data_IF_910910162670
#
_entry.id   IF_910910162670
#
_cell.length_a   1.000
_cell.length_b   1.000
_cell.length_c   1.000
_cell.angle_alpha   90.00
_cell.angle_beta   90.00
_cell.angle_gamma   90.00
#
_symmetry.space_group_name_H-M   'P 1'
#
loop_
_entity.id
_entity.type
_entity.pdbx_description
1 polymer ?
#
# COMPACT_ATOMS: atom_id res chain seq x y z
N UNK A 1 20.16 -33.05 14.68
CA UNK A 1 19.49 -31.65 14.65
C UNK A 1 20.75 -30.86 14.03
N UNK A 2 20.61 -30.69 12.88
CA UNK A 2 22.02 -29.70 11.63
C UNK A 2 21.26 -28.30 11.84
N UNK A 3 21.95 -27.56 12.47
CA UNK A 3 22.03 -26.44 12.67
C UNK A 3 22.42 -24.93 11.57
N UNK A 4 21.74 -25.64 10.59
CA UNK A 4 21.98 -25.03 9.16
C UNK A 4 20.63 -24.24 8.67
N UNK A 5 20.16 -23.49 9.36
CA UNK A 5 18.67 -22.64 9.23
C UNK A 5 19.84 -21.52 8.23
N UNK A 6 19.06 -21.81 6.85
CA UNK A 6 18.48 -20.59 5.75
C UNK A 6 19.78 -19.36 6.29
N UNK A 7 21.10 -19.52 5.21
CA UNK A 7 21.64 -18.50 5.13
C UNK A 7 21.02 -17.91 3.53
N UNK A 8 20.69 -16.86 2.96
CA UNK A 8 20.44 -16.29 1.79
C UNK A 8 21.60 -16.64 1.29
N UNK A 9 21.97 -17.12 -0.21
CA UNK A 9 23.34 -16.93 -0.68
C UNK A 9 24.32 -15.30 -0.34
N UNK A 10 25.42 -15.71 -0.40
CA UNK A 10 26.18 -14.61 0.48
C UNK A 10 26.23 -13.49 -1.14
N UNK A 11 25.90 -12.64 -1.01
CA UNK A 11 26.11 -11.74 -2.15
C UNK A 11 27.71 -11.51 -2.55
N UNK A 12 27.87 -11.93 -4.22
CA UNK A 12 29.47 -11.59 -4.45
C UNK A 12 29.77 -10.36 -4.09
N UNK A 13 31.43 -10.57 -3.85
CA UNK A 13 31.80 -9.33 -3.21
C UNK A 13 32.18 -7.92 -4.24
N UNK A 14 31.59 -8.22 -5.72
CA UNK A 14 31.88 -7.32 -6.62
C UNK A 14 30.61 -7.24 -6.67
N UNK A 15 29.68 -7.42 -5.89
CA UNK A 15 27.97 -6.48 -6.12
C UNK A 15 27.35 -5.86 -4.67
N UNK A 16 28.58 -6.27 -3.54
CA UNK A 16 28.42 -5.48 -2.68
C UNK A 16 27.93 -4.11 -2.74
N UNK A 17 29.11 -3.00 -3.45
CA UNK A 17 28.73 -1.52 -3.24
C UNK A 17 27.36 -1.39 -3.90
N UNK A 18 26.83 -2.08 -4.96
CA UNK A 18 25.46 -2.22 -5.43
C UNK A 18 24.41 -2.72 -4.58
N UNK A 19 24.58 -3.96 -3.22
CA UNK A 19 24.05 -4.01 -2.73
C UNK A 19 23.51 -2.88 -1.75
N UNK A 20 24.80 -2.44 -1.24
CA UNK A 20 24.52 -1.44 -0.08
C UNK A 20 23.85 -0.04 -0.67
N UNK A 21 23.94 0.31 -2.03
CA UNK A 21 23.66 1.56 -2.67
C UNK A 21 21.87 2.35 -2.16
N UNK A 22 21.98 3.33 -1.64
CA UNK A 22 20.31 3.60 -1.12
C UNK A 22 20.07 4.56 -1.91
N UNK A 23 20.40 4.92 -3.04
CA UNK A 23 19.79 6.39 -3.72
C UNK A 23 19.93 6.12 -5.25
N UNK A 24 19.81 4.89 -5.52
CA UNK A 24 20.13 4.08 -7.19
C UNK A 24 18.64 4.74 -8.43
N UNK A 25 19.86 5.15 -8.95
CA UNK A 25 19.17 5.81 -10.46
C UNK A 25 19.08 4.92 -11.66
N UNK A 26 17.76 5.43 -12.32
CA UNK A 26 17.79 3.85 -13.82
C UNK A 26 18.91 4.77 -14.47
N UNK A 27 19.03 6.15 -14.77
CA UNK A 27 20.38 6.43 -15.58
C UNK A 27 21.92 6.29 -15.01
N UNK A 28 21.88 5.24 -14.06
CA UNK A 28 23.67 5.00 -13.16
C UNK A 28 23.65 3.35 -14.20
N UNK A 29 22.85 2.72 -14.94
CA UNK A 29 23.08 1.64 -15.74
C UNK A 29 22.32 1.86 -17.13
N UNK A 30 23.73 1.06 -18.17
CA UNK A 30 23.65 1.20 -19.30
C UNK A 30 22.80 0.07 -19.69
N UNK A 31 21.99 -0.09 -20.48
CA UNK A 31 21.30 -1.03 -21.25
C UNK A 31 22.53 -1.42 -22.11
N UNK A 32 23.06 -2.80 -22.13
CA UNK A 32 23.81 -3.34 -23.75
C UNK A 32 22.82 -3.36 -25.01
N UNK A 33 23.50 -2.68 -25.87
CA UNK A 33 22.95 -2.34 -26.90
C UNK A 33 23.03 -3.59 -28.01
N UNK A 34 21.86 -4.19 -28.53
CA UNK A 34 21.80 -5.14 -29.61
C UNK A 34 21.28 -6.30 -28.43
N UNK A 35 20.93 -5.63 -27.41
CA UNK A 35 20.95 -7.38 -26.54
C UNK A 35 19.15 -7.20 -26.30
N UNK A 36 18.37 -8.26 -26.95
CA UNK A 36 17.07 -8.30 -27.00
C UNK A 36 16.47 -8.35 -25.10
N UNK A 37 15.65 -7.64 -24.71
CA UNK A 37 14.99 -7.94 -23.53
C UNK A 37 14.04 -8.89 -23.56
N UNK A 38 14.42 -9.97 -22.36
CA UNK A 38 13.76 -11.35 -21.76
C UNK A 38 12.54 -10.91 -21.72
N UNK A 39 11.27 -11.13 -22.00
CA UNK A 39 9.90 -10.73 -21.28
C UNK A 39 9.23 -11.69 -20.80
N UNK A 40 9.22 -11.84 -19.44
CA UNK A 40 8.11 -12.95 -18.36
C UNK A 40 7.21 -12.53 -17.97
N UNK A 41 5.69 -12.48 -17.91
CA UNK A 41 4.73 -12.32 -17.09
C UNK A 41 4.80 -10.62 -17.62
N UNK A 42 4.53 -9.65 -16.30
CA UNK A 42 4.99 -8.42 -16.37
C UNK A 42 6.67 -7.45 -15.97
N UNK A 43 7.67 -8.69 -16.56
CA UNK A 43 8.75 -8.21 -16.16
C UNK A 43 9.25 -8.54 -17.47
N UNK A 44 10.11 -7.35 -17.76
CA UNK A 44 11.58 -7.10 -18.72
C UNK A 44 12.73 -7.18 -18.28
N UNK A 45 13.69 -8.42 -17.89
CA UNK A 45 15.00 -8.73 -18.10
C UNK A 45 15.83 -8.01 -19.85
N UNK A 46 16.66 -6.93 -19.09
CA UNK A 46 17.62 -6.51 -19.40
C UNK A 46 18.94 -6.61 -19.28
N UNK A 47 20.15 -7.24 -20.24
CA UNK A 47 21.51 -7.10 -19.60
C UNK A 47 22.32 -5.34 -19.67
N UNK A 48 22.71 -5.11 -18.72
CA UNK A 48 23.08 -3.96 -18.20
C UNK A 48 24.66 -3.51 -17.69
N UNK A 49 25.38 -2.79 -17.01
CA UNK A 49 26.36 -2.32 -16.97
C UNK A 49 25.92 -1.25 -15.80
N UNK A 50 26.64 -1.49 -14.93
CA UNK A 50 26.50 -0.40 -13.62
C UNK A 50 27.32 0.66 -13.55
N UNK A 51 27.34 1.45 -13.66
CA UNK A 51 28.24 2.87 -14.03
C UNK A 51 29.48 2.95 -13.51
N UNK A 52 29.21 3.00 -11.98
CA UNK A 52 30.26 3.01 -10.63
C UNK A 52 31.46 2.24 -11.18
N UNK A 53 31.79 1.13 -11.47
CA UNK A 53 32.30 0.10 -11.37
C UNK A 53 32.21 -0.90 -12.53
N UNK A 54 31.56 -0.52 -14.10
CA UNK A 54 31.45 -1.07 -15.58
C UNK A 54 30.69 -3.00 -15.09
N UNK A 55 29.85 -2.83 -13.62
CA UNK A 55 29.67 -3.80 -13.40
C UNK A 55 28.61 -4.56 -14.46
N UNK A 56 28.77 -5.92 -14.83
CA UNK A 56 27.61 -6.88 -15.49
C UNK A 56 26.01 -7.09 -14.41
N UNK A 57 25.32 -6.56 -14.87
CA UNK A 57 24.12 -6.83 -14.28
C UNK A 57 22.75 -7.38 -14.99
N UNK A 58 21.70 -7.90 -14.45
CA UNK A 58 20.76 -8.68 -14.84
C UNK A 58 19.57 -7.05 -14.74
N UNK A 59 18.90 -6.40 -15.11
CA UNK A 59 18.11 -5.15 -14.86
C UNK A 59 17.08 -6.01 -14.82
N UNK A 60 15.63 -6.09 -13.95
CA UNK A 60 14.77 -6.60 -13.98
C UNK A 60 13.41 -5.61 -13.87
N UNK A 61 12.80 -4.83 -15.09
CA UNK A 61 12.08 -3.93 -14.75
C UNK A 61 10.92 -4.54 -14.92
N UNK A 62 10.03 -3.36 -13.91
CA UNK A 62 8.54 -3.82 -13.90
C UNK A 62 7.38 -2.29 -13.53
N UNK A 63 6.51 -2.71 -14.26
CA UNK A 63 5.82 -0.86 -14.45
C UNK A 63 4.70 -1.06 -13.67
N UNK A 64 4.79 -2.41 -12.66
CA UNK A 64 3.87 -2.70 -11.37
C UNK A 64 4.38 -3.09 -9.87
N UNK A 65 5.83 -2.51 -9.67
CA UNK A 65 6.62 -2.42 -8.71
C UNK A 65 5.56 -1.61 -7.78
N UNK A 66 4.93 -2.67 -6.53
CA UNK A 66 4.45 -1.59 -5.48
C UNK A 66 5.61 -1.56 -4.67
N UNK A 67 5.71 -0.70 -4.17
CA UNK A 67 6.87 -0.15 -3.21
C UNK A 67 6.68 -0.30 -2.39
N UNK A 68 5.44 -1.31 -1.88
CA UNK A 68 5.68 -2.37 -0.45
C UNK A 68 7.11 -3.20 -0.65
N UNK A 69 7.21 -3.73 -1.83
CA UNK A 69 8.52 -4.27 -1.84
C UNK A 69 9.75 -3.94 -1.12
N UNK A 70 10.09 -2.60 -0.49
CA UNK A 70 10.23 -2.25 0.89
C UNK A 70 10.41 -3.61 1.40
N UNK A 71 9.97 -4.50 1.98
CA UNK A 71 9.26 -5.22 2.95
C UNK A 71 9.44 -6.48 2.38
N UNK A 72 9.68 -6.76 0.94
CA UNK A 72 10.13 -8.20 0.61
C UNK A 72 11.77 -8.12 0.91
N UNK A 73 12.52 -7.54 1.58
CA UNK A 73 13.22 -7.75 2.55
C UNK A 73 13.05 -8.63 4.07
N UNK A 74 12.05 -8.83 4.67
CA UNK A 74 10.97 -9.32 5.14
C UNK A 74 10.57 -10.61 4.48
N UNK A 75 10.20 -10.95 3.63
CA UNK A 75 9.84 -11.80 2.79
C UNK A 75 10.99 -12.85 2.52
N UNK A 76 12.29 -12.23 2.35
CA UNK A 76 13.54 -12.79 2.23
C UNK A 76 13.44 -13.99 3.49
N UNK A 77 13.19 -13.38 4.71
CA UNK A 77 13.39 -14.43 5.92
C UNK A 77 12.07 -14.95 6.44
N UNK A 78 10.87 -15.11 6.00
CA UNK A 78 9.85 -15.85 5.86
C UNK A 78 9.80 -16.89 4.61
N UNK A 79 10.17 -16.57 3.33
CA UNK A 79 9.82 -17.69 2.01
C UNK A 79 10.83 -18.32 2.10
N UNK A 80 11.80 -18.18 3.31
CA UNK A 80 13.28 -19.19 3.21
C UNK A 80 13.58 -19.70 2.15
N UNK A 81 14.21 -18.77 0.47
CA UNK A 81 14.68 -18.84 -0.68
C UNK A 81 14.26 -19.73 -1.16
N UNK A 82 12.77 -19.25 -1.95
CA UNK A 82 12.48 -20.31 -2.21
C UNK A 82 13.03 -21.15 -3.59
N UNK A 83 13.50 -22.26 -3.89
CA UNK A 83 14.22 -22.78 -4.29
C UNK A 83 13.98 -22.57 -6.06
N UNK A 84 14.96 -21.96 -6.41
CA UNK A 84 14.64 -21.30 -7.96
C UNK A 84 13.77 -20.19 -8.23
N UNK A 85 13.44 -19.37 -7.43
CA UNK A 85 13.66 -17.97 -7.56
C UNK A 85 14.19 -17.17 -7.55
N UNK A 86 14.18 -16.44 -8.68
CA UNK A 86 15.70 -14.89 -8.62
C UNK A 86 15.53 -14.14 -7.41
N UNK A 87 16.07 -13.66 -6.76
CA UNK A 87 16.25 -12.73 -5.99
C UNK A 87 17.30 -11.78 -6.35
N UNK A 88 16.55 -10.43 -5.98
CA UNK A 88 17.52 -8.99 -6.30
C UNK A 88 18.18 -8.55 -5.06
N UNK A 89 19.14 -8.36 -5.80
CA UNK A 89 20.71 -8.03 -5.16
C UNK A 89 19.90 -6.22 -4.59
N UNK A 90 19.40 -5.89 -4.99
CA UNK A 90 18.76 -4.68 -4.78
C UNK A 90 17.55 -3.96 -5.60
N UNK A 91 16.78 -2.88 -5.19
CA UNK A 91 15.18 -2.95 -5.38
C UNK A 91 15.14 -1.06 -5.12
N UNK A 92 14.76 -0.34 -6.27
CA UNK A 92 14.95 0.83 -6.60
C UNK A 92 13.14 1.09 -7.17
N UNK A 93 12.74 2.21 -7.46
CA UNK A 93 11.79 3.15 -8.56
C UNK A 93 12.62 4.14 -8.88
N UNK A 94 12.67 4.46 -10.19
CA UNK A 94 12.31 5.80 -10.77
C UNK A 94 11.69 5.86 -12.07
N UNK A 95 12.11 6.96 -12.61
CA UNK A 95 11.09 6.90 -14.15
C UNK A 95 12.08 6.46 -14.96
N UNK A 96 11.79 5.36 -16.44
CA UNK A 96 11.83 4.79 -17.16
C UNK A 96 12.06 4.90 -18.37
N UNK A 97 11.87 4.99 -19.45
CA UNK A 97 11.79 5.30 -20.65
C UNK A 97 10.78 3.55 -20.96
N UNK A 98 9.84 3.85 -21.53
CA UNK A 98 8.77 3.19 -21.75
C UNK A 98 9.17 1.79 -22.83
N UNK A 99 10.49 2.52 -24.30
CA UNK A 99 10.90 1.44 -24.94
C UNK A 99 11.50 0.29 -24.42
N UNK A 100 12.04 0.39 -22.95
CA UNK A 100 12.61 -0.56 -21.63
C UNK A 100 11.57 -1.16 -21.26
N UNK A 101 10.19 -1.00 -21.58
CA UNK A 101 9.06 -2.08 -21.50
C UNK A 101 8.26 -2.66 -23.00
N UNK A 102 9.13 -3.62 -23.47
CA UNK A 102 8.07 -4.02 -24.85
C UNK A 102 6.90 -4.76 -24.16
N UNK A 103 5.87 -4.85 -24.51
CA UNK A 103 4.41 -5.43 -24.51
C UNK A 103 3.96 -4.92 -23.01
N UNK A 104 4.33 -3.79 -22.57
CA UNK A 104 3.20 -3.25 -21.31
C UNK A 104 1.76 -2.62 -21.91
N UNK A 105 0.84 -2.75 -21.68
CA UNK A 105 -0.37 -2.04 -21.47
C UNK A 105 -0.40 -0.92 -21.34
N UNK A 106 -0.67 0.53 -22.10
CA UNK A 106 -0.35 1.94 -22.15
C UNK A 106 -0.91 2.45 -20.64
N UNK A 107 -0.16 1.94 -19.73
CA UNK A 107 -0.18 3.13 -18.14
C UNK A 107 0.29 4.05 -18.33
N UNK A 108 -1.35 5.00 -18.27
CA UNK A 108 -0.89 6.43 -18.12
C UNK A 108 -0.70 6.93 -16.37
N UNK A 109 0.74 7.54 -16.70
CA UNK A 109 1.02 8.07 -15.40
C UNK A 109 0.55 9.51 -15.13
N UNK A 110 -0.51 10.02 -14.43
CA UNK A 110 -0.76 11.11 -13.99
C UNK A 110 0.22 11.85 -12.77
N UNK A 111 0.87 12.15 -13.00
CA UNK A 111 1.94 12.81 -11.85
C UNK A 111 0.97 13.85 -10.89
N UNK A 112 0.83 13.17 -9.49
CA UNK A 112 0.52 13.63 -8.56
C UNK A 112 0.21 15.35 -7.58
N UNK A 113 0.97 16.02 -8.44
CA UNK A 113 1.39 17.77 -8.42
C UNK A 113 0.02 17.96 -9.28
N UNK A 114 -0.47 17.73 -10.04
CA UNK A 114 -2.03 18.47 -10.29
C UNK A 114 -3.24 17.31 -9.90
N UNK A 115 -2.48 16.14 -9.53
CA UNK A 115 -3.85 15.22 -9.59
C UNK A 115 -4.50 14.80 -8.34
N UNK A 116 -3.93 14.80 -6.72
CA UNK A 116 -4.47 14.12 -5.17
C UNK A 116 -5.76 15.21 -5.30
N UNK A 117 -5.72 16.44 -5.33
CA UNK A 117 -7.40 17.38 -6.16
C UNK A 117 -8.45 16.67 -6.80
N UNK A 118 -7.43 16.42 -7.97
CA UNK A 118 -8.26 15.84 -9.04
C UNK A 118 -8.51 14.39 -8.85
N UNK A 119 -8.18 13.64 -8.04
CA UNK A 119 -8.37 12.38 -7.33
C UNK A 119 -9.43 12.81 -6.14
N UNK A 120 -9.85 13.61 -5.53
CA UNK A 120 -10.86 13.70 -5.01
C UNK A 120 -11.95 14.18 -5.80
N UNK A 121 -12.11 14.63 -6.85
CA UNK A 121 -13.31 14.39 -7.73
C UNK A 121 -13.16 13.39 -8.68
N UNK A 122 -12.29 12.50 -9.13
CA UNK A 122 -12.55 11.09 -9.53
C UNK A 122 -12.80 9.95 -8.51
N UNK A 123 -12.18 9.87 -7.23
CA UNK A 123 -13.19 9.24 -7.05
C UNK A 123 -14.63 9.39 -6.51
N UNK A 124 -15.12 11.09 -6.22
CA UNK A 124 -16.40 11.32 -5.94
C UNK A 124 -16.93 10.61 -7.26
N UNK A 125 -16.61 10.85 -8.59
CA UNK A 125 -16.72 10.10 -9.86
C UNK A 125 -17.21 8.73 -9.62
N UNK A 126 -16.21 8.19 -9.25
CA UNK A 126 -16.48 6.90 -9.12
C UNK A 126 -17.32 5.89 -8.56
N UNK A 127 -17.72 7.05 -7.30
CA UNK A 127 -18.71 6.64 -6.33
C UNK A 127 -19.79 6.88 -7.08
N UNK A 128 -20.11 8.37 -7.81
CA UNK A 128 -21.47 8.35 -8.15
C UNK A 128 -21.82 7.12 -9.56
N UNK A 129 -20.69 6.96 -10.38
CA UNK A 129 -20.77 5.82 -11.61
C UNK A 129 -21.29 4.69 -10.93
N UNK A 130 -20.22 4.10 -9.62
CA UNK A 130 -20.93 2.81 -9.20
C UNK A 130 -22.28 2.69 -8.63
N UNK A 131 -22.95 3.85 -8.38
CA UNK A 131 -24.16 3.89 -8.09
C UNK A 131 -25.34 3.41 -9.14
N UNK A 132 -24.88 2.98 -10.60
CA UNK A 132 -25.46 2.66 -11.51
C UNK A 132 -25.11 1.18 -11.86
N UNK A 133 -24.56 0.30 -11.58
CA UNK A 133 -23.82 -0.55 -11.96
C UNK A 133 -23.80 -1.75 -10.73
N UNK A 134 -24.61 -2.92 -10.45
CA UNK A 134 -24.44 -3.46 -9.18
C UNK A 134 -24.35 -4.72 -10.06
N UNK A 135 -22.94 -5.43 -9.85
CA UNK A 135 -22.77 -7.15 -9.43
C UNK A 135 -21.40 -6.96 -9.51
N UNK A 136 -20.76 -7.40 -7.92
CA UNK A 136 -19.48 -8.34 -8.16
C UNK A 136 -18.61 -8.05 -7.04
N UNK A 137 -18.46 -9.16 -6.73
CA UNK A 137 -17.69 -9.14 -5.39
C UNK A 137 -17.77 -7.89 -4.31
N UNK A 138 -18.53 -8.19 -3.20
CA UNK A 138 -18.42 -7.24 -1.85
C UNK A 138 -17.82 -7.34 -1.09
N UNK A 139 -17.61 -6.18 -0.53
CA UNK A 139 -16.88 -5.49 0.68
C UNK A 139 -17.53 -4.38 0.74
N UNK A 140 -18.77 -4.07 2.06
CA UNK A 140 -18.98 -2.99 2.42
C UNK A 140 -17.70 -2.84 3.46
N UNK A 141 -17.55 -1.52 3.95
CA UNK A 141 -16.73 -0.93 5.00
C UNK A 141 -17.42 -0.98 6.48
N UNK A 142 -16.93 -1.98 7.12
CA UNK A 142 -17.89 -2.76 8.10
C UNK A 142 -17.76 -2.49 9.54
N UNK A 143 -16.63 -1.62 9.67
CA UNK A 143 -16.11 -0.79 11.03
C UNK A 143 -17.37 0.40 11.37
N UNK A 144 -17.37 0.72 10.49
CA UNK A 144 -18.04 2.27 10.48
C UNK A 144 -19.17 2.62 11.18
N UNK A 145 -20.21 1.32 10.04
CA UNK A 145 -21.75 1.30 10.04
C UNK A 145 -22.95 0.84 11.59
N UNK A 146 -21.92 0.68 12.50
CA UNK A 146 -22.90 -0.41 13.72
C UNK A 146 -22.89 1.16 14.62
N UNK A 147 -23.76 2.34 14.14
CA UNK A 147 -24.85 3.38 15.09
C UNK A 147 -26.53 2.92 14.76
N UNK A 148 -26.50 1.79 15.44
CA UNK A 148 -28.01 1.70 15.88
C UNK A 148 -28.10 1.01 17.52
N UNK A 149 -28.59 1.50 18.31
CA UNK A 149 -28.59 0.86 19.50
C UNK A 149 -29.53 -0.22 19.29
N UNK A 150 -29.20 -1.30 20.64
CA UNK A 150 -30.29 -2.41 20.71
C UNK A 150 -31.40 -3.02 21.13
N UNK A 151 -32.73 -2.53 20.23
CA UNK A 151 -34.17 -2.58 20.77
C UNK A 151 -34.88 -3.53 19.76
N UNK A 152 -35.07 -4.72 20.06
CA UNK A 152 -36.57 -5.40 19.47
C UNK A 152 -37.42 -5.18 18.55
N UNK A 153 -37.17 -6.56 17.99
CA UNK A 153 -38.03 -7.19 16.90
C UNK A 153 -39.47 -7.02 17.63
N UNK A 154 -40.20 -7.21 16.90
CA UNK A 154 -41.06 -8.00 15.08
C UNK A 154 -41.67 -6.37 14.26
N UNK A 155 -41.73 -7.04 13.27
CA UNK A 155 -42.45 -6.85 11.86
C UNK A 155 -43.12 -5.73 11.25
N UNK A 156 -42.55 -5.82 9.96
CA UNK A 156 -43.48 -5.20 8.55
C UNK A 156 -43.84 -3.96 8.89
N UNK A 157 -42.79 -3.35 8.13
CA UNK A 157 -43.10 -1.97 7.18
C UNK A 157 -41.81 -1.32 6.59
N UNK A 158 -41.89 -1.17 5.48
CA UNK A 158 -40.78 -0.62 4.68
C UNK A 158 -41.03 1.24 4.65
N UNK A 159 -39.97 1.58 5.02
CA UNK A 159 -39.80 2.26 5.39
C UNK A 159 -38.29 3.03 4.64
N UNK A 160 -38.88 4.21 3.47
CA UNK A 160 -37.50 4.60 2.63
C UNK A 160 -36.41 5.82 3.61
N UNK A 161 -35.67 5.09 4.10
CA UNK A 161 -34.27 5.62 4.73
C UNK A 161 -32.80 5.23 4.32
N UNK A 162 -32.86 4.61 3.14
CA UNK A 162 -31.25 3.51 2.67
C UNK A 162 -30.55 4.11 2.23
N UNK A 163 -30.26 5.01 1.50
CA UNK A 163 -30.03 5.67 0.55
C UNK A 163 -28.14 6.07 0.74
N UNK A 164 -28.20 7.13 2.35
CA UNK A 164 -26.91 7.49 2.77
C UNK A 164 -25.62 6.89 2.80
N UNK A 165 -25.82 5.76 3.00
CA UNK A 165 -24.51 5.55 3.65
C UNK A 165 -23.49 4.05 3.10
N UNK A 166 -23.90 3.81 1.40
CA UNK A 166 -22.98 3.02 0.64
C UNK A 166 -21.94 4.08 0.18
N UNK A 167 -22.30 5.16 -0.52
CA UNK A 167 -21.39 6.41 -1.32
C UNK A 167 -20.08 6.45 -0.31
N UNK A 168 -20.71 7.08 1.14
CA UNK A 168 -19.46 7.54 2.07
C UNK A 168 -18.32 6.04 2.13
N UNK A 169 -19.15 4.47 2.36
CA UNK A 169 -18.01 3.74 3.02
C UNK A 169 -17.44 3.60 1.70
N UNK A 170 -17.78 3.56 0.20
CA UNK A 170 -16.54 3.39 -0.66
C UNK A 170 -15.91 4.28 -0.70
N UNK A 171 -16.15 5.54 -0.61
CA UNK A 171 -15.28 7.29 -0.29
C UNK A 171 -14.49 7.03 0.72
N UNK A 172 -14.04 5.84 1.62
CA UNK A 172 -13.52 6.14 2.93
C UNK A 172 -12.13 5.21 2.85
N UNK A 173 -12.92 3.92 1.89
CA UNK A 173 -12.06 2.77 1.55
C UNK A 173 -11.00 2.97 0.04
N UNK A 174 -11.37 4.23 -0.75
CA UNK A 174 -10.47 4.34 -1.46
C UNK A 174 -9.75 5.37 -1.13
N UNK A 175 -9.99 6.39 0.14
CA UNK A 175 -9.03 7.05 0.72
C UNK A 175 -8.42 6.51 1.55
N UNK A 176 -8.84 5.28 2.10
CA UNK A 176 -7.94 4.62 3.38
C UNK A 176 -6.62 4.15 2.41
N UNK A 177 -7.31 3.28 1.31
CA UNK A 177 -6.57 2.46 0.43
C UNK A 177 -5.26 3.50 -0.08
N UNK A 178 -5.53 4.58 -0.74
CA UNK A 178 -4.52 5.37 -0.99
C UNK A 178 -3.65 5.63 -0.04
N UNK A 179 -3.96 5.99 1.60
CA UNK A 179 -3.32 6.50 2.20
C UNK A 179 -2.51 5.44 3.07
N UNK A 180 -3.09 3.91 2.89
CA UNK A 180 -2.44 2.99 3.14
C UNK A 180 -1.24 2.52 2.43
N UNK A 181 -0.94 2.93 0.98
CA UNK A 181 0.16 2.60 0.32
C UNK A 181 1.34 4.01 0.45
N UNK A 182 0.50 4.96 0.80
CA UNK A 182 1.26 6.12 1.01
C UNK A 182 1.99 5.77 2.48
N UNK A 183 1.35 5.91 3.32
CA UNK A 183 2.20 5.61 4.81
C UNK A 183 3.10 3.96 4.78
N UNK A 184 2.73 2.60 3.77
CA UNK A 184 3.78 1.94 3.62
C UNK A 184 5.22 2.45 2.54
N UNK A 185 4.81 3.38 1.78
CA UNK A 185 5.87 4.08 1.03
C UNK A 185 6.78 4.67 2.29
N UNK A 186 6.06 5.29 3.23
CA UNK A 186 6.74 6.19 4.03
C UNK A 186 7.78 5.55 5.17
N UNK A 187 7.11 4.47 5.41
CA UNK A 187 7.73 3.70 6.56
C UNK A 187 8.68 2.78 5.94
N UNK A 188 9.08 2.82 4.37
CA UNK A 188 10.04 2.13 3.92
C UNK A 188 11.06 2.83 3.77
N UNK A 189 10.68 4.73 3.49
CA UNK A 189 11.48 5.76 3.58
C UNK A 189 12.35 5.81 5.06
N UNK A 190 11.65 5.43 5.88
CA UNK A 190 12.09 5.90 7.45
C UNK A 190 12.93 3.95 7.86
N UNK A 191 12.47 3.16 6.87
CA UNK A 191 13.63 2.15 7.28
C UNK A 191 14.72 2.27 6.60
N UNK A 192 15.12 2.98 5.44
CA UNK A 192 16.06 3.36 4.59
C UNK A 192 16.84 4.94 5.43
N UNK A 193 16.17 5.05 6.54
CA UNK A 193 17.23 6.35 7.25
C UNK A 193 16.64 7.71 6.76
N UNK A 194 15.64 7.65 5.77
CA UNK A 194 15.43 8.97 5.36
C UNK A 194 13.88 9.45 6.58
N UNK A 195 14.13 10.60 7.27
CA UNK A 195 13.15 11.18 7.75
C UNK A 195 12.44 12.68 7.34
N UNK A 196 12.64 12.72 6.24
CA UNK A 196 12.19 14.15 5.75
C UNK A 196 11.88 14.23 4.32
N UNK A 197 11.20 14.81 3.99
CA UNK A 197 10.28 14.86 2.48
C UNK A 197 9.73 15.96 2.02
N UNK A 198 9.63 16.76 0.63
CA UNK A 198 8.82 17.50 0.35
C UNK A 198 7.69 17.57 0.78
N UNK A 199 6.95 18.24 1.38
CA UNK A 199 5.35 18.55 2.14
C UNK A 199 4.49 18.54 0.43
N UNK A 200 5.18 19.31 -0.02
CA UNK A 200 4.31 19.25 -2.14
C UNK A 200 3.68 18.03 -2.06
N UNK A 201 4.49 16.62 -1.49
CA UNK A 201 4.84 15.12 -2.24
C UNK A 201 4.98 15.57 -3.83
N UNK A 202 5.82 16.27 -3.91
CA UNK A 202 6.54 16.37 -5.41
C UNK A 202 7.16 15.37 -6.38
N UNK A 203 7.69 14.08 -5.11
CA UNK A 203 8.07 12.69 -5.29
C UNK A 203 7.33 11.49 -5.21
N UNK A 204 6.03 12.06 -4.86
CA UNK A 204 4.36 10.91 -5.32
C UNK A 204 4.14 11.21 -6.33
N UNK A 205 3.61 10.02 -6.58
CA UNK A 205 3.02 9.66 -8.05
C UNK A 205 2.16 8.39 -7.10
N UNK A 206 0.45 8.92 -8.39
CA UNK A 206 -0.66 8.07 -8.35
C UNK A 206 -0.71 7.00 -10.00
N UNK A 207 -0.34 5.89 -10.00
CA UNK A 207 -1.03 5.89 -11.12
C UNK A 207 -2.13 4.53 -11.90
N UNK A 208 -3.16 4.58 -12.44
CA UNK A 208 -4.26 4.33 -12.57
C UNK A 208 -4.02 3.69 -14.15
N UNK A 209 -4.39 2.58 -14.34
CA UNK A 209 -4.47 1.70 -15.76
C UNK A 209 -6.05 2.57 -16.42
N UNK A 210 -5.75 2.84 -17.27
CA UNK A 210 -6.58 3.78 -18.52
C UNK A 210 -7.84 2.63 -19.01
N UNK A 211 -7.32 1.53 -19.24
CA UNK A 211 -8.17 0.85 -19.85
C UNK A 211 -9.48 -0.11 -18.75
N UNK A 212 -8.73 -0.14 -17.84
CA UNK A 212 -9.53 -0.57 -16.52
C UNK A 212 -9.97 0.39 -15.28
N UNK A 213 -11.32 0.64 -15.79
CA UNK A 213 -11.53 1.67 -14.50
C UNK A 213 -12.15 1.27 -13.63
N UNK A 214 -12.04 -0.30 -13.42
CA UNK A 214 -12.63 -0.92 -12.00
C UNK A 214 -10.55 -0.90 -11.22
N UNK A 215 -9.64 -1.50 -11.97
CA UNK A 215 -8.33 -1.46 -11.31
C UNK A 215 -8.24 0.30 -9.97
N UNK A 216 -7.55 -0.68 -9.45
CA UNK A 216 -7.60 0.37 -7.94
C UNK A 216 -5.84 0.98 -8.45
N UNK A 217 -5.94 2.79 -8.39
CA UNK A 217 -4.90 3.10 -8.00
C UNK A 217 -3.83 3.05 -7.37
N UNK A 218 -2.35 2.69 -7.77
CA UNK A 218 -0.99 2.68 -7.30
C UNK A 218 -0.12 3.59 -6.77
N UNK A 219 -0.18 3.59 -5.77
CA UNK A 219 1.13 5.04 -5.49
C UNK A 219 2.47 4.47 -5.36
N UNK A 220 3.43 5.13 -5.75
CA UNK A 220 4.66 5.05 -6.02
C UNK A 220 5.41 6.58 -5.31
N UNK A 221 6.40 6.51 -4.79
CA UNK A 221 7.20 7.08 -3.84
C UNK A 221 8.77 7.30 -4.24
N UNK A 222 9.03 8.01 -5.63
CA UNK A 222 10.52 8.28 -6.43
C UNK A 222 11.63 8.42 -5.44
N UNK A 223 12.29 7.80 -5.27
CA UNK A 223 13.27 7.90 -4.41
C UNK A 223 14.43 9.38 -4.44
N UNK A 224 13.88 9.63 -5.65
CA UNK A 224 14.97 10.93 -6.24
C UNK A 224 14.16 11.84 -7.69
N UNK A 225 13.74 12.21 -7.82
CA UNK A 225 13.37 13.24 -9.13
C UNK A 225 14.49 14.33 -9.19
N UNK A 226 15.26 14.47 -7.96
CA UNK A 226 15.93 16.19 -8.21
C UNK A 226 17.95 15.59 -7.74
N UNK A 227 18.33 15.17 -8.74
CA UNK A 227 19.31 15.74 -8.54
C UNK A 227 20.61 16.64 -9.39
N UNK A 228 19.31 16.82 -10.78
CA UNK A 228 20.04 17.58 -12.00
C UNK A 228 19.38 18.79 -12.91
N UNK A 229 18.46 19.18 -12.31
CA UNK A 229 17.29 20.18 -12.43
C UNK A 229 16.65 21.17 -11.63
N UNK A 230 17.40 22.13 -10.99
CA UNK A 230 16.80 23.25 -10.19
C UNK A 230 15.88 22.16 -8.78
N UNK A 231 16.68 22.40 -7.66
CA UNK A 231 16.25 22.87 -6.59
C UNK A 231 15.66 24.02 -6.45
N UNK A 232 14.22 24.17 -6.49
CA UNK A 232 13.30 25.31 -6.23
C UNK A 232 14.03 25.20 -4.67
N UNK A 233 14.62 26.32 -4.41
CA UNK A 233 15.28 25.94 -3.02
C UNK A 233 14.30 26.39 -1.90
N UNK A 234 12.80 26.53 -2.66
CA UNK A 234 11.62 26.90 -2.17
C UNK A 234 10.46 25.57 -1.69
N UNK A 235 10.87 24.37 -1.83
CA UNK A 235 10.15 23.07 -1.78
C UNK A 235 10.33 23.05 -0.51
N UNK A 236 9.04 23.65 0.49
CA UNK A 236 9.31 23.32 1.78
C UNK A 236 9.28 21.49 2.55
N UNK A 237 10.68 20.75 2.99
CA UNK A 237 10.98 19.97 3.71
C UNK A 237 9.58 20.04 4.93
N UNK A 238 9.22 18.78 5.22
CA UNK A 238 8.58 18.17 6.30
C UNK A 238 9.00 16.78 6.71
N UNK A 239 8.78 16.31 7.98
CA UNK A 239 8.75 14.88 8.67
C UNK A 239 7.93 14.14 7.90
N UNK A 240 8.47 12.82 7.61
CA UNK A 240 7.33 11.87 7.55
C UNK A 240 5.78 12.17 7.39
N UNK A 241 5.53 12.15 8.93
CA UNK A 241 4.14 11.99 9.15
C UNK A 241 3.53 13.59 9.19
N UNK A 242 4.26 14.17 8.90
CA UNK A 242 3.73 15.69 8.21
C UNK A 242 3.33 15.50 6.89
N UNK A 243 4.14 14.72 6.31
CA UNK A 243 3.49 14.67 4.70
C UNK A 243 2.36 13.63 4.51
N UNK A 244 2.25 12.62 5.19
CA UNK A 244 1.16 12.02 5.85
C UNK A 244 0.02 12.60 6.30
N UNK A 245 0.40 13.79 7.31
CA UNK A 245 -1.06 14.63 7.15
C UNK A 245 -1.12 15.50 6.29
N UNK A 246 -0.81 15.88 5.87
CA UNK A 246 -0.58 16.86 4.33
C UNK A 246 -1.56 16.59 3.27
N UNK A 247 -1.23 15.22 3.04
CA UNK A 247 -2.02 14.53 1.88
C UNK A 247 -3.31 14.23 2.52
N UNK A 248 -3.97 13.87 3.83
CA UNK A 248 -4.80 13.38 4.67
C UNK A 248 -5.54 14.38 4.43
N UNK A 249 -5.71 15.82 4.72
CA UNK A 249 -5.52 17.12 5.05
C UNK A 249 -6.29 17.89 3.85
N UNK A 250 -5.09 17.98 3.35
CA UNK A 250 -5.05 19.18 2.03
C UNK A 250 -5.57 18.52 0.57
N UNK A 251 -5.32 16.89 0.69
CA UNK A 251 -5.24 16.81 -0.82
C UNK A 251 -6.29 15.35 -1.15
N UNK A 252 -6.08 15.03 0.49
CA UNK A 252 -7.84 13.59 -0.01
C UNK A 252 -9.15 14.42 0.26
N UNK A 253 -10.42 13.94 -0.03
CA UNK A 253 -11.59 13.75 0.29
C UNK A 253 -11.58 13.80 2.35
N UNK A 254 -11.84 14.86 2.59
CA UNK A 254 -12.37 13.88 4.38
C UNK A 254 -13.43 12.97 4.20
N UNK A 255 -12.81 12.00 5.49
CA UNK A 255 -13.81 11.28 5.63
C UNK A 255 -13.92 10.57 7.21
N UNK A 256 -14.67 9.72 7.23
CA UNK A 256 -14.47 9.33 9.36
C UNK A 256 -13.52 8.91 9.63
N UNK A 257 -12.42 8.01 8.71
CA UNK A 257 -10.81 8.46 9.20
C UNK A 257 -10.05 9.55 9.73
N UNK A 258 -10.28 10.36 8.46
CA UNK A 258 -9.71 11.25 9.01
C UNK A 258 -9.57 12.43 9.99
N UNK A 259 -9.96 12.78 10.84
CA UNK A 259 -9.76 13.62 12.25
C UNK A 259 -9.31 12.44 12.82
N UNK A 260 -9.06 11.23 12.74
CA UNK A 260 -8.75 9.84 13.45
C UNK A 260 -7.24 9.89 13.60
N UNK A 261 -6.94 9.93 11.58
CA UNK A 261 -5.54 9.48 11.35
C UNK A 261 -4.80 10.77 11.67
N UNK A 262 -5.33 12.04 11.59
CA UNK A 262 -5.04 13.51 11.90
C UNK A 262 -4.46 13.53 13.10
N UNK A 263 -4.84 13.16 14.08
CA UNK A 263 -4.82 13.21 15.72
C UNK A 263 -3.71 12.52 15.83
N UNK A 264 -3.58 11.70 15.19
CA UNK A 264 -2.92 10.26 15.77
C UNK A 264 -1.34 10.61 15.05
N UNK A 265 -1.26 11.50 13.32
CA UNK A 265 -0.18 11.81 12.70
C UNK A 265 0.27 13.13 13.59
N UNK A 266 -0.65 14.04 14.14
CA UNK A 266 0.56 14.86 14.69
C UNK A 266 0.95 14.61 16.06
N UNK A 267 1.42 13.37 16.64
CA UNK A 267 1.96 13.15 17.63
C UNK A 267 3.41 13.36 17.03
N UNK A 268 3.92 13.31 16.21
CA UNK A 268 5.10 13.10 15.50
C UNK A 268 5.96 12.09 16.25
N UNK A 269 5.48 10.37 16.89
CA UNK A 269 6.12 9.97 17.81
C UNK A 269 7.10 8.42 16.20
N UNK A 270 7.91 7.87 16.78
CA UNK A 270 8.66 6.93 15.63
C UNK A 270 7.53 5.55 15.65
N UNK A 271 6.71 5.66 16.38
CA UNK A 271 5.37 4.85 16.26
C UNK A 271 4.59 5.38 15.30
N UNK A 272 4.02 6.28 15.08
CA UNK A 272 3.00 7.05 14.33
C UNK A 272 2.40 6.44 13.17
N UNK A 273 3.95 6.36 12.28
CA UNK A 273 3.48 5.62 11.00
C UNK A 273 3.04 4.36 11.03
N UNK A 274 3.29 3.71 12.38
CA UNK A 274 2.92 2.22 12.04
C UNK A 274 1.78 2.07 13.33
N UNK A 275 1.74 2.88 13.75
CA UNK A 275 -0.32 2.58 14.43
C UNK A 275 -1.57 3.48 13.09
N UNK A 276 -1.02 4.48 12.27
CA UNK A 276 -1.72 4.62 11.02
C UNK A 276 -2.27 3.09 10.24
N UNK A 277 -1.02 2.82 9.86
CA UNK A 277 -0.49 1.43 9.74
C UNK A 277 -1.79 0.73 9.89
N UNK A 278 -2.12 0.13 11.48
CA UNK A 278 -2.70 -1.16 11.91
C UNK A 278 -4.00 -0.15 11.82
N UNK A 279 -4.42 1.18 11.86
CA UNK A 279 -5.99 1.36 11.82
C UNK A 279 -6.04 1.40 10.36
N UNK A 280 -5.42 1.57 9.50
CA UNK A 280 -5.82 1.78 7.86
C UNK A 280 -6.46 0.03 7.62
N UNK A 281 -5.09 -0.85 8.03
CA UNK A 281 -5.38 -2.22 7.55
C UNK A 281 -6.60 -2.55 8.43
N UNK A 282 -6.99 -2.46 9.90
CA UNK A 282 -7.74 -2.65 10.54
C UNK A 282 -9.40 -1.89 9.95
N UNK A 283 -9.23 -1.24 9.22
CA UNK A 283 -10.41 -0.43 8.65
C UNK A 283 -11.16 -0.97 7.12
N UNK A 284 -9.85 -1.41 6.56
CA UNK A 284 -10.13 -2.25 4.95
C UNK A 284 -10.58 -3.57 5.30
N UNK A 285 -9.60 -4.13 5.89
CA UNK A 285 -9.90 -5.71 6.01
C UNK A 285 -10.07 -6.41 7.38
N UNK A 286 -10.34 -5.57 8.73
CA UNK A 286 -10.75 -6.18 10.03
C UNK A 286 -11.99 -6.61 9.96
N UNK A 287 -12.34 -7.32 10.63
CA UNK A 287 -13.77 -8.10 10.98
C UNK A 287 -14.63 -6.65 11.50
N UNK A 288 -15.97 -7.02 11.37
CA UNK A 288 -17.36 -6.28 11.56
C UNK A 288 -18.31 -7.01 11.27
N UNK A 289 -18.49 -8.35 11.33
CA UNK A 289 -19.34 -9.07 11.72
C UNK A 289 -19.25 -9.83 13.32
N UNK A 290 -17.93 -9.63 13.75
CA UNK A 290 -17.52 -10.30 15.48
C UNK A 290 -17.46 -9.22 15.97
N UNK A 291 -17.95 -9.13 17.35
CA UNK A 291 -18.67 -8.00 18.48
C UNK A 291 -17.50 -8.15 19.13
N UNK A 292 -16.20 -6.94 19.09
CA UNK A 292 -14.93 -6.59 20.05
C UNK A 292 -15.41 -6.19 21.50
N UNK A 293 -16.41 -6.63 22.09
CA UNK A 293 -16.99 -6.36 23.03
C UNK A 293 -16.15 -7.32 24.31
N UNK A 294 -16.07 -6.85 25.55
CA UNK A 294 -14.92 -7.87 26.58
C UNK A 294 -13.63 -7.10 27.14
N UNK A 295 -13.00 -7.91 27.49
CA UNK A 295 -11.68 -7.98 28.07
C UNK A 295 -10.28 -7.91 26.99
N UNK A 296 -9.71 -7.17 26.97
CA UNK A 296 -8.66 -7.12 25.78
C UNK A 296 -7.94 -8.47 25.88
N UNK A 297 -7.93 -9.83 26.46
CA UNK A 297 -8.11 -10.85 26.08
C UNK A 297 -8.60 -11.59 25.42
N UNK A 298 -10.01 -11.35 25.35
CA UNK A 298 -11.70 -12.18 24.89
C UNK A 298 -11.31 -11.59 23.42
N UNK A 299 -10.79 -10.12 23.16
CA UNK A 299 -11.14 -9.73 21.96
C UNK A 299 -9.45 -9.93 21.08
N UNK A 300 -9.18 -10.51 21.42
CA UNK A 300 -7.62 -10.84 21.25
C UNK A 300 -7.95 -12.27 20.67
N UNK A 301 -8.51 -13.06 21.58
CA UNK A 301 -8.72 -14.35 21.27
C UNK A 301 -9.88 -14.79 19.94
N UNK A 302 -10.65 -13.82 19.87
CA UNK A 302 -12.07 -14.06 19.09
C UNK A 302 -11.22 -12.90 17.68
N UNK A 303 -10.43 -11.93 17.73
CA UNK A 303 -10.02 -11.76 16.58
C UNK A 303 -8.76 -12.96 16.09
N UNK A 304 -8.13 -13.25 17.04
CA UNK A 304 -7.19 -14.39 16.51
C UNK A 304 -7.63 -15.60 15.91
N UNK A 305 -8.99 -16.08 15.81
CA UNK A 305 -9.93 -16.80 15.31
C UNK A 305 -10.52 -16.57 14.12
N UNK A 306 -10.62 -15.42 14.27
CA UNK A 306 -11.53 -14.52 12.93
C UNK A 306 -10.13 -14.58 11.56
N UNK A 307 -9.17 -14.02 12.18
CA UNK A 307 -7.67 -14.01 11.21
C UNK A 307 -7.37 -15.49 10.98
N UNK A 308 -7.26 -16.62 11.73
CA UNK A 308 -7.08 -17.78 10.85
C UNK A 308 -8.06 -18.33 10.38
N UNK A 309 -9.58 -17.92 10.21
CA UNK A 309 -10.62 -18.61 9.27
C UNK A 309 -10.41 -17.64 7.90
N UNK A 310 -9.73 -16.12 8.37
CA UNK A 310 -9.44 -15.62 7.09
C UNK A 310 -8.70 -16.21 6.22
N UNK A 311 -7.31 -15.62 6.59
CA UNK A 311 -6.16 -16.64 6.46
C UNK A 311 -6.55 -17.86 5.25
N UNK A 312 -7.22 -18.96 6.13
CA UNK A 312 -7.33 -19.97 5.24
C UNK A 312 -8.50 -19.92 4.35
N UNK A 313 -9.59 -19.25 4.23
CA UNK A 313 -10.26 -18.72 3.10
C UNK A 313 -9.45 -18.63 1.83
N UNK A 314 -8.93 -17.21 2.12
CA UNK A 314 -8.24 -16.49 1.00
C UNK A 314 -7.20 -17.95 0.49
N UNK A 315 -6.69 -18.47 1.43
CA UNK A 315 -5.55 -19.70 0.82
C UNK A 315 -6.50 -20.54 -0.20
N UNK A 316 -7.36 -21.08 0.42
CA UNK A 316 -8.56 -21.94 -0.53
C UNK A 316 -8.51 -21.16 -1.68
N UNK A 317 -9.00 -20.10 -1.87
CA UNK A 317 -9.39 -19.26 -3.05
C UNK A 317 -8.38 -18.98 -3.72
N UNK A 318 -7.36 -18.86 -3.27
CA UNK A 318 -5.88 -18.72 -4.19
C UNK A 318 -5.83 -20.01 -4.81
N UNK A 319 -5.52 -20.91 -4.25
CA UNK A 319 -5.65 -22.31 -4.75
C UNK A 319 -6.15 -22.67 -6.20
N UNK A 320 -7.29 -22.75 -5.30
CA UNK A 320 -8.45 -22.47 -6.50
C UNK A 320 -8.54 -21.85 -8.05
N UNK A 321 -8.37 -20.88 -7.46
CA UNK A 321 -8.60 -19.40 -8.69
C UNK A 321 -7.81 -19.10 -9.87
N UNK A 322 -6.24 -19.26 -8.92
CA UNK A 322 -4.88 -19.39 -10.01
C UNK A 322 -5.22 -17.53 -10.68
N UNK A 323 -5.58 -16.72 -10.12
CA UNK A 323 -5.47 -15.34 -10.74
C UNK A 323 -4.23 -14.48 -10.42
N UNK A 324 -3.97 -13.00 -11.51
CA UNK A 324 -2.89 -12.66 -11.14
C UNK A 324 -3.45 -11.68 -10.19
N UNK A 325 -2.73 -11.60 -9.11
CA UNK A 325 -3.12 -10.63 -8.02
C UNK A 325 -3.35 -9.02 -8.33
N UNK A 326 -4.27 -8.28 -7.66
CA UNK A 326 -4.45 -6.74 -7.84
C UNK A 326 -3.73 -6.11 -6.53
N UNK A 327 -3.24 -5.17 -6.50
CA UNK A 327 -2.83 -4.26 -5.44
C UNK A 327 -3.07 -4.76 -4.30
N UNK A 328 -4.86 -4.40 -4.65
CA UNK A 328 -5.80 -4.96 -3.05
C UNK A 328 -4.91 -5.76 -2.58
N UNK A 329 -5.37 -7.10 -3.42
CA UNK A 329 -5.02 -8.31 -3.08
C UNK A 329 -3.96 -8.89 -2.40
N UNK A 330 -2.76 -8.14 -2.69
CA UNK A 330 -1.55 -8.17 -2.52
C UNK A 330 -1.29 -7.58 -0.94
N UNK A 331 -1.85 -6.23 -0.99
CA UNK A 331 -1.97 -5.67 0.63
C UNK A 331 -3.26 -5.97 1.54
N UNK A 332 -3.95 -6.53 0.79
CA UNK A 332 -4.61 -7.77 2.06
C UNK A 332 -3.79 -8.80 2.53
N UNK A 333 -2.97 -9.45 1.44
CA UNK A 333 -2.34 -10.82 2.02
C UNK A 333 -1.46 -10.70 2.86
N UNK A 334 -0.73 -9.29 2.34
CA UNK A 334 0.26 -8.70 3.34
C UNK A 334 -0.07 -8.38 4.74
N UNK A 335 -1.29 -7.68 4.98
CA UNK A 335 -2.10 -7.90 6.01
C UNK A 335 -2.14 -8.63 6.73
N UNK A 336 -2.63 -10.20 6.09
CA UNK A 336 -3.35 -10.93 6.70
C UNK A 336 -2.00 -11.98 7.24
N UNK A 337 -0.51 -11.90 6.44
CA UNK A 337 0.77 -12.30 6.77
C UNK A 337 1.05 -12.00 7.81
N UNK A 338 0.72 -10.43 8.11
CA UNK A 338 1.61 -9.54 9.50
C UNK A 338 1.30 -9.49 10.19
N UNK A 339 -0.25 -8.93 9.93
CA UNK A 339 -1.00 -8.89 10.99
C UNK A 339 -1.19 -10.10 12.72
N UNK A 340 -1.21 -9.21 13.55
CA UNK A 340 -1.59 -10.61 14.73
C UNK A 340 -2.80 -10.03 15.59
N UNK A 341 -3.56 -10.94 16.34
CA UNK A 341 -4.73 -10.39 17.00
C UNK A 341 -4.43 -9.25 18.25
N UNK A 342 -3.69 -9.08 18.28
CA UNK A 342 -2.77 -7.86 19.68
C UNK A 342 -2.97 -6.79 18.61
N UNK A 343 -1.74 -6.28 17.43
CA UNK A 343 -2.25 -5.02 16.93
C UNK A 343 -3.64 -4.69 16.70
N UNK A 344 -4.25 -5.79 15.89
CA UNK A 344 -5.83 -5.82 15.96
C UNK A 344 -6.45 -5.07 16.62
N UNK A 345 -6.47 -5.80 17.61
CA UNK A 345 -7.38 -5.12 19.30
C UNK A 345 -6.51 -3.50 19.35
N UNK A 346 -5.64 -3.48 19.43
CA UNK A 346 -4.89 -2.46 19.64
C UNK A 346 -6.04 -1.58 18.58
N UNK A 347 -5.94 -1.66 17.40
CA UNK A 347 -6.26 -0.78 16.15
C UNK A 347 -7.86 -0.67 16.30
N UNK A 348 -8.90 -1.54 16.72
CA UNK A 348 -10.01 -1.15 17.11
C UNK A 348 -9.85 -0.60 18.43
N UNK A 349 -9.45 -1.08 19.26
CA UNK A 349 -9.45 0.11 20.57
C UNK A 349 -9.20 1.55 20.26
N UNK A 350 -8.58 1.93 19.41
CA UNK A 350 -8.34 3.64 18.99
C UNK A 350 -9.61 3.77 18.22
N UNK A 351 -10.07 2.99 17.12
CA UNK A 351 -10.87 3.98 16.53
C UNK A 351 -12.36 3.83 17.20
N UNK A 352 -12.59 2.76 18.50
CA UNK A 352 -13.39 2.99 19.32
C UNK A 352 -13.54 4.48 20.14
N UNK A 353 -11.91 4.16 20.62
CA UNK A 353 -12.23 5.39 21.72
C UNK A 353 -12.21 6.66 21.06
N UNK A 354 -11.79 7.17 19.70
CA UNK A 354 -12.21 8.52 18.96
C UNK A 354 -13.85 8.13 18.77
N UNK A 355 -13.84 7.45 18.36
CA UNK A 355 -15.90 7.31 18.15
C UNK A 355 -16.51 7.64 19.54
N UNK A 356 -15.88 7.42 20.70
CA UNK A 356 -16.43 8.17 21.91
C UNK A 356 -16.61 9.60 21.87
N UNK A 357 -15.23 10.23 21.12
CA UNK A 357 -14.64 11.05 21.66
C UNK A 357 -15.48 12.74 20.87
N UNK A 358 -16.50 11.98 19.68
CA UNK A 358 -17.06 12.64 18.85
C UNK A 358 -18.40 12.51 18.95
N UNK A 359 -19.22 12.86 19.39
CA UNK A 359 -20.92 12.04 19.57
C UNK A 359 -21.37 13.27 19.12
N UNK A 360 -20.82 14.36 17.60
CA UNK A 360 -21.61 14.78 16.87
C UNK A 360 -23.18 14.22 15.89
#
# INVERSE_FOLDING_TARGET
>A
MNPALQQSPPIPIILRPLANSMNLRFDEFSIVEGGRAVVIGRRAFHAAMWAPNQTPVTLALTADCNQMSGVAGELKQLSGAASGALNPITEFCDLVPSNFLPLMPSIQIRLVQDTLMSLGSILKSKVDNQKASRTAFGGSIPNLSRLKTPSKCPALTPNPTGLCNTSDEILCREVGFVMLQLINGLKNLQAKGIEEMPLTLSNVILCKEVDNKEAQARLCVLQSLSSDASRDEDDAMGTLCQCAQVALTQMLPATKLTPILADILSQERSETLSKTKSILEFALWGPSDVTLTGAPRERELALQRWLDLERATVLHGLVRSRVELTVYDECHLMFLVRSNAKIMSEAAALLHNFNKLDPR
#
